data_IF_626348704426
#
_entry.id   IF_626348704426
#
_cell.length_a   1.000
_cell.length_b   1.000
_cell.length_c   1.000
_cell.angle_alpha   90.00
_cell.angle_beta   90.00
_cell.angle_gamma   90.00
#
_symmetry.space_group_name_H-M   'P 1'
#
loop_
_entity.id
_entity.type
_entity.pdbx_description
1 polymer ?
#
# COMPACT_ATOMS: atom_id res chain seq x y z
N UNK A 1 -23.81 7.78 -2.51
CA UNK A 1 -22.22 7.28 -2.70
C UNK A 1 -21.59 8.67 -2.55
N UNK A 2 -20.25 9.00 -1.83
CA UNK A 2 -20.06 9.77 -2.29
C UNK A 2 -19.13 9.72 -3.68
N UNK A 3 -18.67 10.84 -3.83
CA UNK A 3 -17.46 11.27 -4.98
C UNK A 3 -16.74 10.53 -5.23
N UNK A 4 -15.60 10.41 -4.02
CA UNK A 4 -14.65 10.06 -3.30
C UNK A 4 -14.66 8.29 -3.51
N UNK A 5 -15.64 7.72 -3.12
CA UNK A 5 -16.13 5.85 -3.05
C UNK A 5 -16.00 5.54 -3.92
N UNK A 6 -16.84 6.77 -5.54
CA UNK A 6 -17.17 5.87 -6.47
C UNK A 6 -15.38 6.20 -7.11
N UNK A 7 -14.64 7.35 -6.93
CA UNK A 7 -13.47 7.21 -7.37
C UNK A 7 -12.64 6.36 -7.05
N UNK A 8 -12.63 5.75 -6.49
CA UNK A 8 -11.94 4.87 -5.26
C UNK A 8 -11.91 3.75 -5.32
N UNK A 9 -13.53 3.01 -5.71
CA UNK A 9 -13.74 2.07 -6.54
C UNK A 9 -13.07 1.98 -8.44
N UNK A 10 -13.78 3.10 -8.79
CA UNK A 10 -13.38 2.97 -10.33
C UNK A 10 -11.85 3.02 -10.43
N UNK A 11 -10.79 3.36 -9.88
CA UNK A 11 -9.59 2.82 -9.88
C UNK A 11 -9.18 1.50 -9.10
N UNK A 12 -10.02 1.28 -8.38
CA UNK A 12 -9.80 -0.26 -7.97
C UNK A 12 -10.21 -1.04 -8.99
N UNK A 13 -11.24 -1.46 -10.07
CA UNK A 13 -11.77 -1.89 -10.96
C UNK A 13 -10.48 -1.86 -12.34
N UNK A 14 -10.13 -1.06 -12.09
CA UNK A 14 -9.21 -0.47 -13.43
C UNK A 14 -7.54 -1.11 -13.10
N UNK A 15 -7.15 -0.92 -11.54
CA UNK A 15 -6.12 -1.80 -11.52
C UNK A 15 -6.60 -3.31 -11.60
N UNK A 16 -7.53 -3.65 -11.09
CA UNK A 16 -7.57 -5.49 -10.95
C UNK A 16 -7.74 -5.74 -12.91
N UNK A 17 -8.22 -5.29 -13.64
CA UNK A 17 -8.20 -5.08 -15.28
C UNK A 17 -6.65 -4.89 -15.62
N UNK A 18 -5.80 -4.38 -15.18
CA UNK A 18 -4.71 -4.16 -15.57
C UNK A 18 -3.89 -5.63 -15.10
N UNK A 19 -3.62 -5.80 -13.95
CA UNK A 19 -3.30 -6.96 -12.93
C UNK A 19 -3.91 -8.04 -13.68
N UNK A 20 -5.31 -8.62 -13.99
CA UNK A 20 -5.38 -9.99 -14.71
C UNK A 20 -4.93 -9.48 -16.24
N UNK A 21 -4.53 -8.57 -16.91
CA UNK A 21 -3.64 -8.08 -18.15
C UNK A 21 -2.77 -8.93 -18.01
N UNK A 22 -1.63 -8.13 -17.07
CA UNK A 22 -0.74 -8.82 -17.22
C UNK A 22 -0.07 -10.23 -16.38
N UNK A 23 -1.14 -10.65 -16.18
CA UNK A 23 -0.68 -11.92 -15.17
C UNK A 23 -1.44 -13.43 -16.52
N UNK A 24 -2.67 -12.83 -17.12
CA UNK A 24 -2.97 -13.35 -18.64
C UNK A 24 -1.88 -13.61 -20.12
N UNK A 25 -1.10 -12.68 -19.80
CA UNK A 25 -0.48 -12.68 -20.98
C UNK A 25 0.77 -13.78 -20.88
N UNK A 26 0.94 -14.02 -19.49
CA UNK A 26 2.29 -14.88 -18.99
C UNK A 26 2.22 -16.27 -19.74
N UNK A 27 3.17 -17.02 -19.71
CA UNK A 27 3.10 -18.12 -20.33
C UNK A 27 2.45 -19.54 -19.13
N UNK A 28 2.52 -20.52 -19.49
CA UNK A 28 2.31 -21.65 -18.79
C UNK A 28 0.47 -20.89 -18.11
N UNK A 29 -0.31 -21.08 -18.68
CA UNK A 29 -2.00 -20.24 -18.40
C UNK A 29 -2.43 -21.46 -17.42
N UNK A 30 -2.32 -22.50 -17.90
CA UNK A 30 -2.71 -23.79 -17.16
C UNK A 30 -2.05 -24.36 -15.86
N UNK A 31 -1.01 -23.97 -15.73
CA UNK A 31 -0.01 -23.87 -14.56
C UNK A 31 -0.83 -23.50 -12.94
N UNK A 32 -1.16 -24.13 -11.48
CA UNK A 32 -1.47 -23.72 -10.77
C UNK A 32 -0.77 -22.82 -10.32
N UNK A 33 0.28 -22.38 -10.42
CA UNK A 33 1.19 -21.23 -10.29
C UNK A 33 0.78 -20.02 -10.77
N UNK A 34 0.22 -19.97 -12.00
CA UNK A 34 -0.56 -18.87 -12.24
C UNK A 34 -1.77 -18.59 -12.01
N UNK A 35 -2.73 -19.64 -11.72
CA UNK A 35 -3.57 -19.87 -10.91
C UNK A 35 -3.99 -19.06 -9.47
N UNK A 36 -3.01 -19.50 -8.72
CA UNK A 36 -2.68 -19.17 -7.60
C UNK A 36 -1.47 -17.20 -7.27
N UNK A 37 -1.43 -17.15 -8.51
CA UNK A 37 -0.79 -15.57 -8.71
C UNK A 37 -1.96 -14.69 -8.92
N UNK A 38 -2.90 -15.23 -9.43
CA UNK A 38 -3.77 -14.04 -10.08
C UNK A 38 -5.15 -14.20 -8.83
N UNK A 39 -5.11 -15.27 -8.23
CA UNK A 39 -5.83 -15.88 -6.89
C UNK A 39 -5.60 -14.76 -5.81
N UNK A 40 -4.45 -14.56 -5.51
CA UNK A 40 -3.42 -13.76 -4.76
C UNK A 40 -3.72 -12.38 -4.98
N UNK A 41 -3.40 -11.64 -6.52
CA UNK A 41 -3.56 -10.59 -6.58
C UNK A 41 -4.78 -10.28 -7.14
N UNK A 42 -5.71 -10.77 -7.11
CA UNK A 42 -7.10 -10.09 -7.54
C UNK A 42 -8.35 -10.86 -6.18
N UNK A 43 -7.89 -10.99 -4.86
CA UNK A 43 -8.77 -11.45 -4.41
C UNK A 43 -9.40 -9.90 -3.72
N UNK A 44 -9.09 -9.13 -3.89
CA UNK A 44 -10.14 -8.26 -3.78
C UNK A 44 -9.05 -6.66 -2.56
N UNK A 45 -9.74 -6.04 -1.65
CA UNK A 45 -9.24 -5.45 -1.13
C UNK A 45 -9.44 -3.87 -1.69
N UNK A 46 -9.12 -2.62 -0.86
CA UNK A 46 -9.10 -1.30 -1.35
C UNK A 46 -8.53 -0.76 -2.45
N UNK A 47 -7.57 -1.18 -2.70
CA UNK A 47 -6.10 -0.94 -3.53
C UNK A 47 -5.99 0.39 -3.18
N UNK A 48 -5.86 0.96 -2.28
CA UNK A 48 -4.86 2.60 -1.53
C UNK A 48 -3.86 2.86 -2.30
N UNK A 49 -2.92 1.51 -2.59
CA UNK A 49 -1.67 1.83 -3.05
C UNK A 49 -1.34 2.44 -4.87
N UNK A 50 -2.45 1.23 -5.55
CA UNK A 50 -2.86 1.76 -6.80
C UNK A 50 -3.60 3.41 -6.78
N UNK A 51 -4.51 3.45 -6.17
CA UNK A 51 -5.17 4.49 -6.00
C UNK A 51 -4.52 5.67 -5.85
N UNK A 52 -3.20 5.54 -4.94
CA UNK A 52 -2.18 6.58 -4.69
C UNK A 52 -1.44 7.07 -6.12
N UNK A 53 -0.56 5.79 -6.90
CA UNK A 53 -0.44 6.39 -7.78
C UNK A 53 -1.10 6.98 -8.78
N UNK A 54 -2.53 6.24 -9.26
CA UNK A 54 -3.47 7.37 -9.71
C UNK A 54 -3.82 8.71 -9.63
N UNK A 55 -4.39 8.66 -8.60
CA UNK A 55 -4.33 10.32 -8.20
C UNK A 55 -2.84 11.23 -7.74
N UNK A 56 -1.59 10.83 -7.38
CA UNK A 56 -0.47 11.28 -7.87
C UNK A 56 -0.40 12.00 -9.00
N UNK A 57 -0.54 11.14 -9.89
CA UNK A 57 0.09 10.74 -11.65
C UNK A 57 -1.09 11.88 -12.34
N UNK A 58 -2.27 11.98 -11.65
CA UNK A 58 -3.37 12.71 -12.36
C UNK A 58 -3.15 14.16 -11.96
N UNK A 59 -2.55 14.61 -10.62
CA UNK A 59 -2.50 15.76 -10.17
C UNK A 59 -1.30 16.37 -11.47
N UNK A 60 -0.71 15.76 -12.12
CA UNK A 60 0.24 16.59 -12.94
C UNK A 60 -0.27 16.08 -14.39
N UNK A 61 -1.59 15.80 -14.88
CA UNK A 61 -2.16 15.17 -15.97
C UNK A 61 -1.97 14.37 -16.55
N UNK A 62 -1.42 13.04 -16.21
CA UNK A 62 -0.61 12.16 -16.56
C UNK A 62 -1.87 11.51 -16.80
N UNK A 63 -1.98 10.75 -18.22
CA UNK A 63 -3.12 9.90 -18.31
C UNK A 63 -3.43 8.78 -17.80
N UNK A 64 -4.46 8.33 -17.33
CA UNK A 64 -4.67 6.95 -16.36
C UNK A 64 -3.91 5.64 -17.29
N UNK A 65 -3.73 5.33 -18.37
CA UNK A 65 -3.31 4.63 -19.18
C UNK A 65 -1.82 4.47 -19.16
N UNK A 66 -1.36 5.52 -18.88
CA UNK A 66 0.60 5.43 -18.22
C UNK A 66 0.54 5.09 -16.67
N UNK A 67 -0.33 5.43 -16.44
CA UNK A 67 -0.36 4.93 -14.64
C UNK A 67 -0.76 3.81 -14.17
N UNK A 68 -1.29 2.86 -15.02
CA UNK A 68 -2.11 1.23 -15.13
C UNK A 68 -0.55 0.64 -14.83
N UNK A 69 0.34 0.89 -15.37
CA UNK A 69 1.53 -0.07 -15.13
C UNK A 69 2.36 0.13 -13.84
N UNK A 70 2.91 1.29 -13.00
CA UNK A 70 3.37 1.47 -11.96
C UNK A 70 2.19 1.29 -11.42
N UNK A 71 0.83 1.48 -11.20
CA UNK A 71 -0.31 0.92 -9.90
C UNK A 71 -0.33 -0.51 -10.13
N UNK A 72 -0.11 -1.24 -11.02
CA UNK A 72 0.03 -2.52 -11.32
C UNK A 72 0.82 -3.32 -10.30
N UNK A 73 2.14 -2.31 -10.60
CA UNK A 73 3.35 -2.71 -9.97
C UNK A 73 3.56 -2.78 -8.75
N UNK A 74 3.00 -2.00 -8.07
CA UNK A 74 3.09 -1.61 -6.42
C UNK A 74 2.29 -2.46 -6.30
N UNK A 75 0.88 -2.86 -6.80
CA UNK A 75 -0.13 -3.82 -6.02
C UNK A 75 0.50 -5.55 -6.41
N UNK A 76 1.18 -5.35 -7.17
CA UNK A 76 1.91 -6.93 -7.52
C UNK A 76 2.84 -7.18 -5.91
N UNK A 77 3.73 -6.35 -5.88
CA UNK A 77 4.70 -6.02 -4.37
C UNK A 77 3.66 -6.55 -2.98
N UNK A 78 2.12 -5.70 -3.01
CA UNK A 78 1.65 -5.79 -1.84
C UNK A 78 0.98 -6.97 -1.98
N UNK A 79 0.58 -7.54 -2.99
CA UNK A 79 -0.07 -9.63 -3.42
C UNK A 79 0.89 -10.32 -2.62
N UNK A 80 2.18 -10.33 -3.53
CA UNK A 80 2.96 -11.08 -2.64
C UNK A 80 3.31 -11.23 -1.56
N UNK A 81 3.07 -9.75 -0.79
CA UNK A 81 3.56 -9.26 0.81
C UNK A 81 2.66 -10.47 1.51
N UNK A 82 1.35 -10.25 0.64
CA UNK A 82 -0.15 -10.59 1.67
C UNK A 82 0.04 -12.16 1.59
N UNK A 83 0.29 -13.13 0.71
CA UNK A 83 0.39 -14.13 0.43
C UNK A 83 1.49 -14.77 0.80
N UNK A 84 2.69 -14.36 1.44
CA UNK A 84 4.02 -14.74 2.12
C UNK A 84 3.46 -14.36 3.60
N UNK A 85 3.10 -13.19 4.34
CA UNK A 85 2.55 -13.34 5.23
C UNK A 85 1.44 -14.30 5.68
N UNK A 86 0.78 -15.08 5.20
CA UNK A 86 -0.21 -15.90 5.66
C UNK A 86 0.26 -17.15 5.56
N UNK A 87 1.14 -17.51 5.50
CA UNK A 87 2.09 -19.04 5.30
C UNK A 87 2.28 -19.12 6.74
N UNK A 88 2.36 -20.42 7.23
CA UNK A 88 2.72 -21.08 8.43
C UNK A 88 3.75 -21.09 8.97
N UNK A 89 4.57 -20.14 8.23
CA UNK A 89 6.30 -19.82 9.21
C UNK A 89 5.92 -18.01 9.27
N UNK A 90 4.87 -17.49 9.19
CA UNK A 90 4.58 -16.02 9.12
C UNK A 90 3.48 -16.21 10.03
N UNK A 91 2.53 -15.36 9.80
CA UNK A 91 1.13 -15.36 10.97
C UNK A 91 -0.10 -16.64 10.53
N UNK A 92 0.18 -17.38 9.95
CA UNK A 92 -0.66 -18.54 10.36
C UNK A 92 -1.83 -18.46 9.50
N UNK A 93 -2.12 -17.87 8.43
CA UNK A 93 -3.58 -17.12 8.51
C UNK A 93 -4.29 -18.27 7.47
N UNK A 94 -5.61 -19.00 8.06
CA UNK A 94 -6.74 -19.83 7.17
C UNK A 94 -7.28 -19.00 6.23
N UNK A 95 -7.37 -17.79 6.67
CA UNK A 95 -8.63 -16.71 6.05
C UNK A 95 -7.98 -15.38 5.50
N UNK A 96 -8.11 -15.22 4.56
CA UNK A 96 -7.97 -13.85 4.12
C UNK A 96 -9.29 -12.71 3.62
N UNK A 97 -9.52 -11.97 4.17
CA UNK A 97 -11.02 -11.47 3.07
C UNK A 97 -12.27 -12.17 3.20
N UNK A 98 -12.74 -13.11 4.32
CA UNK A 98 -13.54 -14.45 4.54
C UNK A 98 -13.00 -15.39 3.01
N UNK A 99 -12.18 -15.37 2.86
CA UNK A 99 -11.72 -16.53 1.78
C UNK A 99 -10.79 -17.30 2.15
N UNK A 100 -10.30 -18.54 1.69
CA UNK A 100 -9.05 -19.40 2.45
C UNK A 100 -7.95 -18.77 1.58
N UNK A 101 -6.41 -18.25 2.25
CA UNK A 101 -5.51 -18.13 1.99
C UNK A 101 -5.08 -19.37 0.82
N UNK A 102 -4.05 -18.65 0.07
CA UNK A 102 -3.00 -18.60 -0.68
C UNK A 102 -2.92 -20.69 -0.72
N UNK A 103 -1.93 -20.94 0.20
CA UNK A 103 -1.63 -21.88 0.98
C UNK A 103 -2.66 -22.47 1.27
N UNK A 104 -3.74 -22.30 1.49
CA UNK A 104 -4.95 -23.33 2.18
C UNK A 104 -5.40 -23.85 1.13
N UNK A 105 -5.65 -22.88 -0.12
CA UNK A 105 -5.99 -23.45 -1.51
C UNK A 105 -5.30 -24.14 -2.60
N UNK A 106 -3.81 -23.57 -2.64
CA UNK A 106 -2.95 -24.12 -3.59
C UNK A 106 -1.76 -24.91 -2.93
N UNK A 107 -1.74 -25.06 -1.58
CA UNK A 107 -0.51 -25.55 -0.82
C UNK A 107 0.38 -24.49 -1.04
N UNK A 108 1.34 -24.92 -0.10
CA UNK A 108 2.42 -23.73 0.71
C UNK A 108 3.44 -23.43 -0.40
N UNK A 109 3.77 -24.61 -1.13
CA UNK A 109 4.79 -25.03 -2.27
C UNK A 109 4.36 -23.92 -3.22
N UNK A 110 3.09 -24.00 -3.79
CA UNK A 110 2.60 -23.12 -4.23
C UNK A 110 2.40 -21.74 -4.55
N UNK A 111 1.85 -21.58 -3.05
CA UNK A 111 2.46 -19.93 -2.61
C UNK A 111 3.60 -19.39 -2.50
N UNK A 112 4.33 -19.82 -1.94
CA UNK A 112 5.60 -19.60 -1.74
C UNK A 112 5.91 -19.42 -3.09
N UNK A 113 6.40 -20.03 -4.11
CA UNK A 113 6.31 -19.73 -5.97
C UNK A 113 5.40 -18.54 -6.19
N UNK A 114 4.48 -18.81 -5.78
CA UNK A 114 3.10 -17.70 -6.13
C UNK A 114 3.72 -15.95 -5.63
N UNK A 115 4.41 -16.00 -4.80
CA UNK A 115 4.92 -14.84 -4.06
C UNK A 115 6.20 -14.04 -4.91
N UNK A 116 6.86 -15.48 -5.06
CA UNK A 116 8.29 -15.10 -5.61
C UNK A 116 8.34 -14.33 -7.19
N UNK A 117 7.33 -15.06 -7.65
CA UNK A 117 6.92 -14.97 -9.36
C UNK A 117 5.84 -13.40 -9.28
N UNK A 118 4.99 -13.54 -8.15
CA UNK A 118 3.88 -11.64 -8.17
C UNK A 118 5.45 -10.55 -8.10
N UNK A 119 6.36 -11.26 -6.95
CA UNK A 119 7.76 -10.02 -6.84
C UNK A 119 8.10 -10.17 -7.56
N UNK A 120 8.92 -10.50 -9.06
CA UNK A 120 9.39 -10.43 -10.05
C UNK A 120 8.56 -10.26 -10.86
N UNK A 121 7.26 -10.29 -11.41
CA UNK A 121 6.34 -9.79 -12.27
C UNK A 121 6.26 -7.87 -11.89
N UNK A 122 5.87 -7.68 -10.62
CA UNK A 122 6.44 -6.23 -10.76
C UNK A 122 7.48 -5.44 -10.84
N UNK A 123 8.62 -5.82 -11.10
CA UNK A 123 9.87 -5.73 -11.67
C UNK A 123 9.37 -5.50 -13.24
N UNK A 124 9.34 -6.30 -13.78
CA UNK A 124 8.68 -6.56 -15.28
C UNK A 124 8.00 -6.09 -15.55
N UNK A 125 6.77 -5.69 -15.69
CA UNK A 125 5.52 -4.78 -15.12
C UNK A 125 6.62 -3.27 -15.63
N UNK A 126 7.08 -2.79 -15.00
CA UNK A 126 7.81 -1.43 -14.92
C UNK A 126 9.04 -1.78 -15.73
N UNK A 127 9.25 -2.31 -16.26
CA UNK A 127 10.67 -2.60 -16.89
C UNK A 127 10.19 -2.25 -18.25
N UNK A 128 8.62 -3.34 -18.90
CA UNK A 128 8.48 -3.55 -20.43
C UNK A 128 7.20 -2.75 -20.29
N UNK A 129 6.43 -2.85 -19.40
CA UNK A 129 4.62 -1.77 -19.41
C UNK A 129 5.13 -0.30 -19.79
N UNK A 130 3.43 -0.18 -20.78
CA UNK A 130 3.36 0.73 -21.45
C UNK A 130 3.06 2.14 -20.54
N UNK A 131 4.21 2.83 -21.23
CA UNK A 131 4.26 4.34 -19.89
C UNK A 131 4.67 5.21 -21.40
N UNK A 132 4.20 5.55 -22.24
CA UNK A 132 4.33 6.45 -23.25
C UNK A 132 5.15 7.78 -23.46
N UNK A 133 4.80 8.07 -21.97
CA UNK A 133 5.17 9.57 -21.53
C UNK A 133 6.20 9.49 -20.70
N UNK A 134 6.89 8.56 -20.00
CA UNK A 134 7.64 8.06 -19.20
C UNK A 134 9.44 8.23 -19.60
N UNK A 135 10.11 8.70 -19.58
CA UNK A 135 11.21 8.68 -20.17
C UNK A 135 12.02 7.15 -19.18
N UNK A 136 13.24 6.66 -20.08
CA UNK A 136 13.75 5.46 -19.52
C UNK A 136 14.59 5.66 -18.19
N UNK A 137 14.98 7.12 -18.21
CA UNK A 137 15.25 7.35 -16.66
C UNK A 137 14.12 7.37 -15.42
N UNK A 138 12.99 7.99 -15.92
CA UNK A 138 12.21 8.12 -14.92
C UNK A 138 11.65 6.41 -14.52
N UNK A 139 11.85 5.74 -15.29
CA UNK A 139 11.41 4.34 -15.44
C UNK A 139 12.32 3.59 -14.41
N UNK A 140 13.83 3.70 -14.75
CA UNK A 140 14.86 3.41 -14.37
C UNK A 140 14.55 3.26 -12.66
N UNK A 141 14.16 4.95 -12.22
CA UNK A 141 14.22 5.42 -10.97
C UNK A 141 12.57 5.08 -10.64
N UNK A 142 12.07 4.44 -11.02
CA UNK A 142 10.71 3.96 -10.96
C UNK A 142 10.92 2.41 -9.90
N UNK A 143 11.76 1.68 -10.86
CA UNK A 143 12.11 0.20 -10.63
C UNK A 143 13.09 0.07 -9.30
N UNK A 144 13.89 1.12 -9.40
CA UNK A 144 14.87 1.72 -8.24
C UNK A 144 14.00 1.63 -6.89
N UNK A 145 12.86 2.61 -6.84
CA UNK A 145 11.93 3.36 -5.88
C UNK A 145 11.63 2.00 -5.22
N UNK A 146 10.52 1.32 -6.20
CA UNK A 146 10.44 -0.12 -5.79
C UNK A 146 11.00 -1.03 -5.08
N UNK A 147 12.18 -1.38 -5.81
CA UNK A 147 13.22 -2.53 -5.27
C UNK A 147 13.63 -2.09 -3.59
N UNK A 148 14.21 -0.90 -3.48
CA UNK A 148 14.54 -0.17 -2.24
C UNK A 148 13.25 -0.14 -1.15
N UNK A 149 11.75 -0.12 -1.53
CA UNK A 149 10.59 -0.28 -0.49
C UNK A 149 10.17 -1.18 -0.35
N UNK A 150 10.68 -2.59 -1.48
CA UNK A 150 10.08 -3.49 -1.13
C UNK A 150 11.48 -4.47 -0.37
N UNK A 151 12.77 -3.98 -0.32
CA UNK A 151 13.70 -4.83 0.12
C UNK A 151 13.67 -4.46 1.61
N UNK A 152 15.08 -4.60 2.05
CA UNK A 152 15.49 -4.34 3.36
C UNK A 152 15.46 -3.02 4.21
N UNK A 153 15.56 -2.29 3.13
CA UNK A 153 15.29 -0.82 3.70
C UNK A 153 13.94 -0.60 3.85
N UNK A 154 12.73 -0.90 3.40
CA UNK A 154 11.86 -1.23 3.18
C UNK A 154 10.38 -2.01 3.86
N UNK A 155 9.49 -3.17 3.37
CA UNK A 155 8.59 -3.46 3.56
C UNK A 155 9.31 -5.13 4.30
N UNK A 156 9.80 -5.44 3.39
CA UNK A 156 10.95 -7.13 4.27
C UNK A 156 11.81 -6.34 5.07
N UNK A 157 12.14 -5.12 5.75
CA UNK A 157 12.66 -4.89 6.58
C UNK A 157 12.26 -4.68 8.21
N UNK A 158 10.80 -3.89 7.28
CA UNK A 158 9.88 -3.67 8.69
C UNK A 158 9.32 -4.97 9.03
N UNK A 159 8.87 -6.10 8.27
CA UNK A 159 8.44 -7.50 8.39
C UNK A 159 9.63 -8.15 9.47
N UNK A 160 10.89 -7.83 9.12
CA UNK A 160 11.79 -8.95 10.26
C UNK A 160 11.41 -8.36 11.45
N UNK A 161 11.83 -7.02 11.43
CA UNK A 161 11.64 -6.19 13.06
C UNK A 161 10.10 -6.09 13.17
N UNK A 162 9.23 -6.43 12.70
CA UNK A 162 7.52 -6.96 13.30
C UNK A 162 7.83 -8.16 14.21
N UNK A 163 8.44 -9.32 13.50
CA UNK A 163 8.34 -10.49 13.79
C UNK A 163 9.26 -10.78 15.13
N UNK A 164 10.75 -9.80 14.54
CA UNK A 164 11.58 -9.76 15.92
C UNK A 164 11.05 -9.14 17.13
N UNK A 165 9.70 -8.21 16.81
CA UNK A 165 8.90 -7.63 18.21
C UNK A 165 8.06 -8.63 18.94
N UNK A 166 7.34 -9.61 18.19
CA UNK A 166 6.91 -10.42 18.53
C UNK A 166 6.82 -10.90 20.02
N UNK A 167 5.93 -10.92 21.39
CA UNK A 167 6.14 -11.61 22.57
C UNK A 167 6.78 -10.31 23.20
N UNK A 168 7.66 -9.35 22.59
CA UNK A 168 8.36 -8.24 22.96
C UNK A 168 7.53 -7.23 23.66
N UNK A 169 8.02 -6.29 24.78
CA UNK A 169 7.64 -4.85 24.77
C UNK A 169 8.67 -4.13 23.92
N UNK A 170 8.48 -3.29 22.73
CA UNK A 170 9.42 -2.21 22.24
C UNK A 170 8.86 -1.17 22.72
N UNK A 171 9.48 -0.44 22.56
CA UNK A 171 8.88 1.07 22.97
C UNK A 171 8.27 2.01 21.42
N UNK A 172 7.77 3.11 21.49
CA UNK A 172 6.81 3.82 20.73
C UNK A 172 8.01 4.28 19.30
N UNK A 173 9.37 4.68 19.55
CA UNK A 173 10.24 4.80 18.65
C UNK A 173 10.07 3.41 17.51
N UNK A 174 10.65 1.89 18.12
CA UNK A 174 10.94 0.82 17.80
C UNK A 174 9.38 0.68 16.51
N UNK A 175 8.20 0.82 17.71
CA UNK A 175 7.02 0.61 17.19
C UNK A 175 6.86 1.60 15.71
N UNK A 176 7.49 3.05 15.75
CA UNK A 176 7.03 3.91 14.50
C UNK A 176 7.53 3.32 13.28
N UNK A 177 9.02 2.87 13.60
CA UNK A 177 10.07 2.38 12.61
C UNK A 177 9.20 0.62 11.51
N UNK A 178 8.91 -0.05 13.04
CA UNK A 178 8.12 -1.17 11.88
C UNK A 178 7.42 -0.57 11.13
N UNK A 179 6.37 0.27 11.81
CA UNK A 179 5.05 0.87 10.40
C UNK A 179 5.66 1.38 9.32
N UNK A 180 6.33 2.45 9.72
CA UNK A 180 7.21 2.91 8.59
C UNK A 180 7.75 2.37 7.32
N UNK A 181 8.29 1.02 7.45
CA UNK A 181 9.00 0.23 6.92
C UNK A 181 7.85 -0.51 6.16
N UNK A 182 7.21 -1.26 7.26
CA UNK A 182 6.49 -2.64 7.53
C UNK A 182 5.45 -1.76 5.88
N UNK A 183 4.88 -0.58 6.32
CA UNK A 183 3.35 -0.05 5.54
C UNK A 183 3.90 0.87 4.70
N UNK A 184 4.40 2.33 5.75
CA UNK A 184 4.83 3.11 5.06
C UNK A 184 5.37 3.28 3.95
N UNK A 185 6.62 2.34 3.29
CA UNK A 185 7.35 2.73 2.32
C UNK A 185 6.89 2.14 1.05
N UNK A 186 5.80 1.47 0.96
CA UNK A 186 4.75 1.13 0.10
C UNK A 186 3.93 2.43 -0.13
N UNK A 187 3.10 2.86 0.54
CA UNK A 187 2.35 3.98 0.52
C UNK A 187 3.65 5.38 -0.13
N UNK A 188 4.20 5.50 0.33
CA UNK A 188 4.99 6.05 -0.13
C UNK A 188 5.71 6.22 -1.33
N UNK A 189 6.00 5.38 -1.74
CA UNK A 189 6.21 4.80 -3.10
C UNK A 189 5.31 4.72 -4.00
N UNK A 190 3.85 4.45 -3.54
CA UNK A 190 3.13 4.40 -4.32
C UNK A 190 2.67 5.83 -4.56
N UNK A 191 2.83 6.88 -4.23
CA UNK A 191 2.94 8.38 -3.96
C UNK A 191 4.46 8.66 -5.40
N UNK A 192 5.26 8.23 -4.95
CA UNK A 192 6.51 8.41 -5.70
C UNK A 192 6.24 8.04 -7.19
N UNK A 193 5.75 7.29 -7.48
CA UNK A 193 5.67 5.96 -8.56
C UNK A 193 4.72 7.25 -9.67
N UNK A 194 3.89 7.61 -8.82
CA UNK A 194 2.31 8.23 -9.71
C UNK A 194 3.25 9.41 -9.75
N UNK A 195 4.16 10.37 -9.48
CA UNK A 195 4.82 11.80 -9.44
C UNK A 195 6.03 11.43 -10.20
N UNK A 196 6.96 10.43 -10.27
CA UNK A 196 7.87 10.30 -11.65
C UNK A 196 7.18 9.66 -12.68
N UNK A 197 5.73 8.99 -13.06
CA UNK A 197 5.37 9.66 -14.07
C UNK A 197 5.18 10.67 -15.36
N UNK A 198 5.37 12.02 -14.34
CA UNK A 198 4.87 13.30 -14.79
C UNK A 198 6.97 13.98 -14.77
N UNK A 199 7.35 13.09 -14.89
CA UNK A 199 9.20 13.57 -15.20
C UNK A 199 9.25 14.63 -14.20
N UNK A 200 9.85 15.89 -14.99
CA UNK A 200 10.81 16.79 -14.30
C UNK A 200 9.60 17.91 -12.69
N UNK A 201 8.28 17.85 -13.29
CA UNK A 201 7.52 18.06 -12.29
C UNK A 201 7.28 17.31 -11.35
N UNK A 202 6.48 16.20 -11.52
CA UNK A 202 6.44 15.48 -10.50
C UNK A 202 7.85 15.14 -9.78
N UNK A 203 9.17 15.40 -10.34
CA UNK A 203 10.06 14.89 -8.86
C UNK A 203 10.62 16.18 -8.54
N UNK A 204 10.05 17.90 -8.69
CA UNK A 204 10.35 19.20 -8.45
C UNK A 204 9.38 18.99 -7.25
N UNK A 205 8.49 18.19 -7.01
CA UNK A 205 7.11 17.82 -5.98
C UNK A 205 7.25 17.00 -4.72
N UNK A 206 8.51 15.98 -5.51
CA UNK A 206 8.65 15.06 -4.19
C UNK A 206 8.98 14.84 -2.52
N UNK A 207 9.47 16.21 -2.50
CA UNK A 207 9.78 16.57 -1.07
C UNK A 207 8.13 16.86 -0.78
N UNK A 208 7.40 17.83 -0.74
CA UNK A 208 6.15 17.75 -0.35
C UNK A 208 5.32 16.71 -0.34
N UNK A 209 5.48 15.50 -1.79
CA UNK A 209 4.42 14.40 -1.82
C UNK A 209 5.07 13.31 -0.61
N UNK A 210 6.69 13.18 -0.39
CA UNK A 210 6.76 12.40 0.47
C UNK A 210 6.28 12.59 1.90
N UNK A 211 6.01 13.71 2.40
CA UNK A 211 5.40 14.24 3.66
C UNK A 211 4.55 14.06 3.68
N UNK A 212 3.57 14.31 2.86
CA UNK A 212 1.92 13.46 2.75
C UNK A 212 1.82 12.35 2.92
N UNK A 213 2.99 11.55 2.10
CA UNK A 213 3.12 10.08 1.87
C UNK A 213 3.35 9.35 3.59
N UNK A 214 4.32 9.87 3.79
CA UNK A 214 4.94 9.36 5.64
C UNK A 214 3.98 9.94 6.42
N UNK A 215 3.24 11.16 6.06
CA UNK A 215 1.97 11.50 7.04
C UNK A 215 0.90 10.59 7.09
N UNK A 216 0.26 10.39 6.01
CA UNK A 216 -1.26 8.99 5.67
C UNK A 216 -0.98 7.82 5.95
N UNK A 217 0.82 7.51 5.83
CA UNK A 217 1.34 6.04 5.97
C UNK A 217 1.17 5.73 7.13
N UNK A 218 1.52 6.83 8.25
CA UNK A 218 1.43 6.35 9.81
C UNK A 218 0.28 6.74 10.14
N UNK A 219 -0.09 7.91 9.79
CA UNK A 219 -1.87 8.12 10.35
C UNK A 219 -2.49 6.63 9.77
N UNK A 220 -2.25 5.95 8.69
CA UNK A 220 -2.96 4.84 8.49
C UNK A 220 -2.69 3.60 9.51
N UNK A 221 -1.73 3.06 9.97
CA UNK A 221 -1.40 2.16 11.11
C UNK A 221 -1.88 2.65 12.43
N UNK A 222 -2.11 4.24 13.03
CA UNK A 222 -2.10 4.31 14.14
C UNK A 222 -3.95 4.47 13.74
N UNK A 223 -4.70 4.51 13.00
CA UNK A 223 -6.14 4.21 12.75
C UNK A 223 -6.64 2.69 13.01
N UNK A 224 -5.44 1.94 12.45
CA UNK A 224 -5.63 0.68 12.74
C UNK A 224 -5.77 0.06 13.46
N UNK A 225 -4.90 0.51 14.59
CA UNK A 225 -4.72 0.05 15.72
C UNK A 225 -5.44 0.75 16.94
N UNK A 226 -6.01 2.09 16.59
CA UNK A 226 -7.40 2.38 16.94
C UNK A 226 -8.81 1.49 16.63
N UNK A 227 -8.85 1.28 15.31
CA UNK A 227 -9.86 0.41 15.44
C UNK A 227 -9.84 -1.09 15.90
N UNK A 228 -8.39 -1.51 15.89
CA UNK A 228 -8.85 -2.80 16.79
C UNK A 228 -9.14 -3.15 18.09
N UNK A 229 -9.28 -1.68 18.96
CA UNK A 229 -9.73 -1.55 20.02
C UNK A 229 -11.18 -1.09 20.22
N UNK A 230 -11.56 -0.76 19.14
CA UNK A 230 -13.10 0.14 19.17
C UNK A 230 -14.09 -0.39 18.02
N UNK A 231 -13.09 -1.57 17.26
CA UNK A 231 -13.82 -1.88 15.54
C UNK A 231 -15.08 -2.52 16.37
N UNK A 232 -16.05 -2.77 15.58
CA UNK A 232 -17.10 -4.06 16.27
C UNK A 232 -16.67 -5.09 14.70
N UNK A 233 -16.31 -6.33 15.52
CA UNK A 233 -16.31 -7.46 14.89
C UNK A 233 -16.92 -7.65 13.57
N UNK A 234 -18.21 -7.13 13.61
CA UNK A 234 -18.76 -7.97 12.36
C UNK A 234 -18.50 -6.71 11.44
N UNK A 235 -17.81 -5.55 11.70
CA UNK A 235 -17.73 -4.59 10.75
C UNK A 235 -16.07 -4.73 10.28
N UNK A 236 -14.94 -5.06 11.10
CA UNK A 236 -13.57 -5.07 10.93
C UNK A 236 -13.35 -6.33 10.04
N UNK A 237 -14.50 -7.56 10.44
CA UNK A 237 -13.61 -8.66 10.04
C UNK A 237 -12.68 -9.26 11.14
N UNK A 238 -12.48 -8.83 12.27
CA UNK A 238 -11.51 -9.27 12.62
C UNK A 238 -11.92 -9.35 14.36
N UNK A 239 -11.68 -10.40 14.97
CA UNK A 239 -12.17 -10.23 16.38
C UNK A 239 -11.07 -8.95 17.04
N UNK A 240 -12.38 -8.38 18.07
CA UNK A 240 -12.15 -6.78 18.67
C UNK A 240 -10.49 -7.25 19.42
N UNK A 241 -9.94 -6.43 19.86
CA UNK A 241 -8.35 -6.80 20.60
C UNK A 241 -7.50 -8.14 20.11
N UNK A 242 -7.62 -7.89 19.54
CA UNK A 242 -6.80 -9.47 18.39
C UNK A 242 -4.95 -8.94 18.73
N UNK A 243 -5.12 -8.03 18.11
CA UNK A 243 -3.10 -7.61 18.47
C UNK A 243 -3.35 -7.26 20.17
N UNK A 244 -4.18 -6.98 20.76
CA UNK A 244 -3.68 -7.14 22.16
C UNK A 244 -3.74 -8.55 22.98
N UNK A 245 -4.43 -9.63 22.35
CA UNK A 245 -4.25 -10.94 22.66
C UNK A 245 -3.44 -11.56 21.98
N UNK A 246 -2.38 -10.96 21.40
CA UNK A 246 -1.42 -11.26 20.70
C UNK A 246 0.32 -10.78 21.22
N UNK A 247 -0.07 -9.67 22.30
CA UNK A 247 0.58 -8.92 22.93
C UNK A 247 1.61 -7.95 22.13
N UNK A 248 0.97 -7.87 20.54
CA UNK A 248 1.75 -6.68 20.15
C UNK A 248 1.74 -5.27 20.89
N UNK A 249 2.13 -5.13 20.57
CA UNK A 249 2.31 -2.92 20.94
C UNK A 249 1.56 -2.51 19.93
N UNK A 250 0.84 -1.65 20.49
CA UNK A 250 -0.09 -0.75 19.22
C UNK A 250 -0.04 0.88 20.13
N UNK A 251 -0.25 1.96 19.38
CA UNK A 251 -0.60 3.20 19.84
C UNK A 251 -1.22 3.81 20.85
N UNK A 252 -2.72 2.66 21.02
CA UNK A 252 -3.28 3.30 22.10
C UNK A 252 -2.69 1.91 22.91
N UNK A 253 -1.70 1.14 23.06
CA UNK A 253 -1.36 0.49 24.39
C UNK A 253 -0.08 1.49 24.74
N UNK A 254 0.61 2.09 24.33
CA UNK A 254 1.70 3.02 24.91
C UNK A 254 1.00 4.12 25.40
N UNK A 255 -0.09 5.13 24.49
CA UNK A 255 -0.59 6.68 24.24
C UNK A 255 -2.21 6.81 25.33
N UNK A 256 -2.76 5.63 25.10
CA UNK A 256 -3.88 5.72 25.76
C UNK A 256 -4.77 6.09 24.26
N UNK A 257 -6.31 5.50 24.40
CA UNK A 257 -6.77 5.92 23.14
C UNK A 257 -7.12 7.29 22.57
N UNK A 258 -7.11 8.08 23.70
CA UNK A 258 -7.31 9.44 23.16
C UNK A 258 -6.63 10.40 22.76
N UNK A 259 -4.90 10.05 23.38
CA UNK A 259 -4.34 10.19 22.27
C UNK A 259 -3.51 9.67 21.39
N UNK A 260 -3.91 8.44 21.00
CA UNK A 260 -3.53 7.96 19.80
C UNK A 260 -4.81 8.09 18.81
N UNK A 261 -5.76 8.87 19.09
CA UNK A 261 -6.41 9.71 18.47
C UNK A 261 -5.80 10.92 17.98
N UNK A 262 -5.62 11.77 19.13
CA UNK A 262 -4.96 13.10 18.53
C UNK A 262 -3.70 12.82 18.22
N UNK A 263 -2.68 11.88 17.82
CA UNK A 263 -2.05 11.72 17.25
C UNK A 263 -2.24 11.42 15.68
N UNK A 264 -3.22 10.29 15.51
CA UNK A 264 -3.59 10.38 14.04
C UNK A 264 -3.95 11.48 13.25
N UNK A 265 -5.20 12.59 14.45
CA UNK A 265 -5.14 13.70 13.48
C UNK A 265 -4.32 14.56 13.32
N UNK A 266 -3.27 14.84 14.10
CA UNK A 266 -1.92 15.54 13.77
C UNK A 266 -1.60 15.30 12.56
N UNK A 267 -1.15 13.87 12.31
CA UNK A 267 -1.22 13.25 11.29
C UNK A 267 -1.44 14.13 10.26
N UNK A 268 -2.86 13.73 10.08
CA UNK A 268 -3.70 14.27 9.02
C UNK A 268 -3.51 15.67 8.86
N UNK A 269 -3.33 16.40 9.94
CA UNK A 269 -2.93 18.14 9.66
C UNK A 269 -1.83 18.00 9.24
N UNK A 270 -0.74 17.44 8.89
CA UNK A 270 0.78 17.30 8.66
C UNK A 270 0.29 16.90 7.13
N UNK A 271 -0.55 16.09 6.83
CA UNK A 271 -0.89 15.64 5.61
C UNK A 271 -1.23 16.71 4.90
N UNK A 272 -2.34 17.95 5.36
CA UNK A 272 -2.92 18.83 4.85
C UNK A 272 -1.98 19.89 4.56
N UNK A 273 -0.84 19.66 5.42
CA UNK A 273 0.18 20.85 5.49
C UNK A 273 1.21 21.02 4.47
N UNK A 274 1.27 19.74 4.05
CA UNK A 274 2.26 19.04 3.25
C UNK A 274 1.98 19.19 2.14
N UNK A 275 0.45 19.41 1.06
CA UNK A 275 -0.16 19.98 0.34
C UNK A 275 -0.79 21.02 -0.30
N UNK A 276 -0.72 22.41 1.31
CA UNK A 276 -1.08 23.31 0.58
C UNK A 276 0.42 23.77 0.36
N UNK A 277 1.90 23.56 1.11
CA UNK A 277 2.97 23.48 0.30
C UNK A 277 3.39 23.50 -1.33
N UNK A 278 2.68 22.57 -1.61
CA UNK A 278 3.02 21.60 -2.82
C UNK A 278 2.18 22.50 -3.88
N UNK A 279 0.97 23.13 -3.33
CA UNK A 279 0.66 23.87 -3.94
C UNK A 279 0.97 25.52 -4.34
N UNK A 280 1.55 26.05 -3.00
CA UNK A 280 2.44 27.38 -2.96
C UNK A 280 3.69 27.10 -4.08
N UNK A 281 4.61 25.86 -3.96
CA UNK A 281 5.39 25.68 -4.73
C UNK A 281 5.15 25.70 -6.22
N UNK A 282 4.70 24.98 -6.42
CA UNK A 282 3.87 24.52 -8.15
C UNK A 282 3.53 25.96 -9.11
N UNK A 283 4.67 26.25 -10.05
CA UNK A 283 4.41 26.88 -10.79
C UNK A 283 3.00 26.86 -11.45
N UNK A 284 2.17 25.71 -11.70
CA UNK A 284 0.52 26.00 -12.43
C UNK A 284 -0.02 25.01 -11.07
N UNK A 285 -1.69 25.53 -11.09
CA UNK A 285 -2.25 24.65 -10.23
C UNK A 285 -2.73 23.42 -10.24
N UNK A 286 -2.30 23.00 -8.92
CA UNK A 286 -2.65 21.29 -9.19
C UNK A 286 -3.80 21.30 -8.09
N UNK A 287 -4.56 20.21 -8.59
CA UNK A 287 -6.23 19.96 -7.89
C UNK A 287 -5.56 18.91 -6.76
N UNK A 288 -5.35 19.31 -5.74
CA UNK A 288 -5.55 18.54 -4.28
C UNK A 288 -6.29 17.83 -3.81
N UNK A 289 -7.89 17.82 -4.04
CA UNK A 289 -8.98 17.64 -3.62
C UNK A 289 -9.16 16.43 -2.98
N UNK A 290 -8.79 15.15 -4.46
CA UNK A 290 -8.55 13.68 -3.99
C UNK A 290 -7.59 13.19 -3.31
N UNK A 291 -6.80 13.99 -2.92
CA UNK A 291 -5.83 13.25 -1.96
C UNK A 291 -6.11 14.07 -0.56
N UNK A 292 -6.64 15.11 -0.14
CA UNK A 292 -7.39 15.56 1.19
C UNK A 292 -8.42 14.56 1.57
N UNK A 293 -9.45 14.24 0.31
CA UNK A 293 -10.47 13.28 0.72
C UNK A 293 -9.81 12.07 1.51
N UNK A 294 -8.85 11.42 0.71
CA UNK A 294 -7.93 10.20 0.98
C UNK A 294 -7.09 10.55 2.43
N UNK A 295 -6.82 11.24 2.49
CA UNK A 295 -6.26 11.81 4.22
C UNK A 295 -7.12 11.40 5.16
N UNK A 296 -8.49 12.10 4.77
CA UNK A 296 -9.69 12.36 5.95
C UNK A 296 -10.14 10.87 5.72
N UNK A 297 -10.13 10.29 4.58
CA UNK A 297 -10.98 9.03 5.12
C UNK A 297 -10.04 7.82 5.70
N UNK A 298 -8.82 7.97 5.83
CA UNK A 298 -7.55 7.42 6.46
C UNK A 298 -8.18 7.49 8.11
N UNK A 299 -8.19 8.43 8.47
CA UNK A 299 -8.57 9.13 10.16
C UNK A 299 -9.85 9.08 10.43
N UNK A 300 -10.86 8.82 9.27
CA UNK A 300 -12.55 8.61 9.66
C UNK A 300 -13.77 7.65 9.43
N UNK A 301 -12.55 6.52 8.92
CA UNK A 301 -12.76 5.43 8.50
C UNK A 301 -13.20 4.43 9.68
N UNK A 302 -14.10 3.54 9.91
CA UNK A 302 -14.76 3.08 10.66
C UNK A 302 -14.42 1.57 10.42
N UNK A 303 -13.87 1.09 9.43
CA UNK A 303 -13.45 -0.34 8.85
C UNK A 303 -11.83 -0.41 8.23
#
# INVERSE_FOLDING_TARGET
MTEFAEQLRAHADRVNQALNRFITDLPFQSSPLVDAMAYGALLGGKRLRPFLVYTTGQLFGIPLSSLDTPAAAVESIHAYSLIHDDLPAMDDDDLRRGQPTCHIKFGEATAVLAGDALQTLAFSILADGSMPEVSDRDRLSMVAELAYASGVAGMCGGQALDLAAEGKQVDLTALEQIHRHKTGALIRTAVRLGALSAGTSGRAALPHLDRYANAIGLAFQVQDDILDVVGDSDTTGKRQGADQQLGKSTYPGFLGLDSARAKAWDLYQESLAALDELQAASATPLDTTVLRALANYIVERDK
#
